data_IF_965372977898
#
_entry.id   IF_965372977898
#
_cell.length_a   1.000
_cell.length_b   1.000
_cell.length_c   1.000
_cell.angle_alpha   90.00
_cell.angle_beta   90.00
_cell.angle_gamma   90.00
#
_symmetry.space_group_name_H-M   'P 1'
#
loop_
_entity.id
_entity.type
_entity.pdbx_description
1 polymer ?
#
# COMPACT_ATOMS: atom_id res chain seq x y z
N UNK A 1 -2.46 23.72 5.76
CA UNK A 1 -1.95 22.77 6.38
C UNK A 1 -2.16 21.79 5.76
N UNK A 2 -0.48 21.04 5.87
CA UNK A 2 0.08 20.32 5.08
C UNK A 2 0.16 18.92 6.12
N UNK A 3 -0.59 17.42 5.27
CA UNK A 3 -0.41 16.53 6.36
C UNK A 3 0.38 15.29 5.45
N UNK A 4 1.36 14.56 6.40
CA UNK A 4 1.37 13.34 5.57
C UNK A 4 0.63 12.08 6.53
N UNK A 5 0.49 11.05 5.78
CA UNK A 5 -0.32 9.86 6.08
C UNK A 5 0.50 8.23 5.65
N UNK A 6 0.97 7.76 6.98
CA UNK A 6 1.60 6.66 6.34
C UNK A 6 0.18 5.33 7.01
N UNK A 7 0.03 4.91 5.87
CA UNK A 7 -0.46 3.77 5.29
C UNK A 7 -0.52 1.94 5.09
N UNK A 8 -0.90 1.41 6.16
CA UNK A 8 -0.19 0.18 5.94
C UNK A 8 -1.29 -0.70 5.52
N UNK A 9 -0.74 -1.15 4.35
CA UNK A 9 -1.74 -2.20 3.10
C UNK A 9 -1.24 -3.96 3.68
N UNK A 10 -2.27 -4.52 4.19
CA UNK A 10 -1.99 -6.04 4.34
C UNK A 10 -3.38 -7.01 4.09
N UNK A 11 -2.83 -8.00 4.10
CA UNK A 11 -4.03 -9.06 3.45
C UNK A 11 -4.45 -9.71 4.98
N UNK A 12 -5.78 -9.71 5.40
CA UNK A 12 -6.12 -10.03 6.52
C UNK A 12 -6.01 -11.85 6.26
N UNK A 13 -6.66 -12.79 7.67
CA UNK A 13 -6.38 -13.97 7.71
C UNK A 13 -7.85 -14.47 6.75
N UNK A 14 -8.73 -13.51 6.82
CA UNK A 14 -10.44 -14.01 6.22
C UNK A 14 -9.89 -13.68 4.55
N UNK A 15 -8.84 -13.14 3.76
CA UNK A 15 -8.27 -13.28 2.53
C UNK A 15 -8.54 -11.65 2.21
N UNK A 16 -9.29 -10.66 2.80
CA UNK A 16 -9.57 -9.24 2.77
C UNK A 16 -8.43 -8.68 2.64
N UNK A 17 -8.61 -7.48 2.01
CA UNK A 17 -7.36 -6.23 2.37
C UNK A 17 -7.71 -5.23 3.46
N UNK A 18 -7.09 -4.35 3.92
CA UNK A 18 -7.27 -3.76 4.98
C UNK A 18 -5.90 -2.54 4.49
N UNK A 19 -6.75 -0.94 4.65
CA UNK A 19 -5.63 -0.09 4.89
C UNK A 19 -5.84 0.55 5.93
N UNK A 20 -4.85 0.79 7.40
CA UNK A 20 -4.92 1.84 7.99
C UNK A 20 -4.16 2.41 8.37
N UNK A 21 -4.08 3.39 9.59
CA UNK A 21 -2.84 4.64 9.30
C UNK A 21 -2.88 4.68 11.00
N UNK A 22 -1.86 5.15 12.07
CA UNK A 22 -2.00 5.43 13.19
C UNK A 22 -2.29 7.11 12.88
N UNK A 23 -1.82 7.66 12.02
CA UNK A 23 -2.27 9.39 11.75
C UNK A 23 -3.82 9.43 12.24
N UNK A 24 -4.22 10.66 12.82
CA UNK A 24 -6.13 10.71 12.95
C UNK A 24 -5.96 12.34 12.53
N UNK A 25 -7.21 12.59 12.57
CA UNK A 25 -7.83 14.33 12.09
C UNK A 25 -8.66 14.76 13.57
N UNK A 26 -8.31 14.98 14.41
CA UNK A 26 -9.28 15.33 15.36
C UNK A 26 -9.50 13.68 16.23
N UNK A 27 -10.51 13.16 16.22
CA UNK A 27 -11.17 11.92 16.87
C UNK A 27 -11.44 10.97 15.86
N UNK A 28 -11.02 11.23 14.21
CA UNK A 28 -10.99 10.19 13.46
C UNK A 28 -9.78 9.40 13.16
N UNK A 29 -9.97 8.29 12.45
CA UNK A 29 -8.74 7.82 12.50
C UNK A 29 -9.31 7.51 10.91
N UNK A 30 -8.23 6.95 10.32
CA UNK A 30 -8.16 6.78 8.58
C UNK A 30 -8.10 5.07 8.53
N UNK A 31 -9.14 4.44 8.08
CA UNK A 31 -9.38 3.19 7.59
C UNK A 31 -9.94 2.47 6.45
N UNK A 32 -9.76 1.62 5.90
CA UNK A 32 -10.48 1.08 5.04
C UNK A 32 -10.18 -0.75 4.27
N UNK A 33 -11.33 -1.14 4.23
CA UNK A 33 -11.35 -2.54 3.79
C UNK A 33 -11.50 -2.86 2.31
N UNK A 34 -11.12 -3.89 1.74
CA UNK A 34 -11.84 -4.40 0.57
C UNK A 34 -11.66 -5.76 0.20
N UNK A 35 -12.23 -6.89 -1.18
CA UNK A 35 -11.73 -7.74 -1.30
C UNK A 35 -10.44 -7.64 -2.38
N UNK A 36 -10.22 -5.93 -2.19
CA UNK A 36 -8.99 -5.95 -3.75
C UNK A 36 -8.03 -4.64 -2.69
N UNK A 37 -7.21 -4.26 -2.65
CA UNK A 37 -6.44 -3.53 -2.52
C UNK A 37 -6.84 -2.46 -2.78
N UNK A 38 -7.04 -2.23 -4.26
CA UNK A 38 -7.43 -0.60 -5.13
C UNK A 38 -8.93 -0.52 -4.36
N UNK A 39 -9.90 -1.56 -3.71
CA UNK A 39 -11.29 -1.05 -2.90
C UNK A 39 -10.73 -0.76 -1.81
N UNK A 40 -9.50 -1.41 -0.66
CA UNK A 40 -9.39 -0.93 0.41
C UNK A 40 -9.20 0.35 -0.11
N UNK A 41 -8.05 0.99 -0.81
CA UNK A 41 -7.77 2.46 -0.83
C UNK A 41 -8.99 3.22 -1.22
N UNK A 42 -9.57 2.77 -2.35
CA UNK A 42 -10.68 4.11 -2.23
C UNK A 42 -11.36 3.62 -0.92
N UNK A 43 -11.93 3.30 -0.19
CA UNK A 43 -12.51 3.26 0.79
C UNK A 43 -12.01 3.90 1.92
N UNK A 44 -10.32 3.52 2.07
CA UNK A 44 -9.71 4.73 2.90
C UNK A 44 -9.13 6.39 2.34
N UNK A 45 -9.39 5.96 1.74
CA UNK A 45 -9.55 7.62 0.84
C UNK A 45 -11.06 8.31 1.86
N UNK A 46 -12.17 7.43 1.40
CA UNK A 46 -13.06 7.73 2.08
C UNK A 46 -13.10 8.54 3.33
N UNK A 47 -12.61 7.70 4.03
CA UNK A 47 -12.55 7.80 5.35
C UNK A 47 -11.53 9.11 5.63
N UNK A 48 -10.27 8.72 4.64
CA UNK A 48 -10.20 10.53 5.26
C UNK A 48 -11.46 11.96 4.77
N UNK A 49 -11.64 11.61 3.34
CA UNK A 49 -12.33 12.92 3.38
C UNK A 49 -13.76 13.08 4.21
N UNK A 50 -14.34 11.86 4.97
CA UNK A 50 -15.01 12.30 5.80
C UNK A 50 -14.62 12.49 7.02
N UNK A 51 -13.25 12.84 7.24
CA UNK A 51 -12.50 13.04 8.64
C UNK A 51 -12.41 14.25 8.41
N UNK A 52 -11.83 15.21 7.33
CA UNK A 52 -12.09 16.45 6.95
C UNK A 52 -13.21 17.14 7.06
N UNK A 53 -14.17 16.77 6.39
CA UNK A 53 -15.53 17.31 6.41
C UNK A 53 -16.24 17.35 7.76
N UNK A 54 -15.39 16.32 8.60
CA UNK A 54 -16.50 16.54 10.06
C UNK A 54 -15.27 17.61 10.85
N UNK A 55 -13.73 17.60 10.79
CA UNK A 55 -13.36 18.83 11.01
C UNK A 55 -13.55 20.05 10.61
N UNK A 56 -14.59 20.50 9.62
CA UNK A 56 -14.74 21.54 8.77
C UNK A 56 -16.15 21.87 9.94
N UNK A 57 -17.05 20.69 9.53
CA UNK A 57 -18.53 21.34 10.20
C UNK A 57 -18.00 21.84 12.10
N UNK A 58 -17.24 21.01 12.29
CA UNK A 58 -17.17 21.48 14.05
C UNK A 58 -16.48 22.97 13.84
N UNK A 59 -15.78 23.70 13.01
CA UNK A 59 -15.29 24.62 12.97
C UNK A 59 -13.62 24.66 13.12
N UNK A 60 -13.06 23.54 12.88
CA UNK A 60 -11.91 22.88 13.42
C UNK A 60 -10.89 23.18 11.92
N UNK A 61 -9.68 24.09 12.53
CA UNK A 61 -8.77 23.49 10.90
C UNK A 61 -8.75 21.99 10.24
N UNK A 62 -9.01 22.28 9.31
CA UNK A 62 -8.07 20.72 8.42
C UNK A 62 -7.70 21.36 6.99
N UNK A 63 -7.24 20.18 6.71
CA UNK A 63 -6.14 20.29 5.62
C UNK A 63 -7.01 19.93 4.50
N UNK A 64 -6.99 20.43 3.25
CA UNK A 64 -7.39 20.12 1.67
C UNK A 64 -6.70 18.64 1.44
N UNK A 65 -7.78 18.09 1.11
CA UNK A 65 -7.57 16.38 0.67
C UNK A 65 -6.30 16.81 -0.01
N UNK A 66 -5.85 17.60 -1.26
CA UNK A 66 -4.86 17.38 -2.66
C UNK A 66 -3.82 17.50 -1.87
N UNK A 67 -3.54 18.15 -0.46
CA UNK A 67 -2.46 18.92 0.18
C UNK A 67 -1.98 17.51 1.60
N UNK A 68 -2.73 16.55 0.80
CA UNK A 68 -2.37 15.20 2.26
C UNK A 68 -1.42 14.56 1.13
N UNK A 69 -0.25 14.13 1.79
CA UNK A 69 0.84 12.96 1.03
C UNK A 69 0.64 11.78 1.75
N UNK A 70 0.15 10.91 0.99
CA UNK A 70 -0.26 9.30 1.56
C UNK A 70 1.01 8.07 1.04
N UNK A 71 1.45 7.32 2.19
CA UNK A 71 2.67 7.22 1.67
C UNK A 71 2.34 5.32 1.94
N UNK A 72 2.13 4.44 0.90
CA UNK A 72 1.97 3.07 1.25
C UNK A 72 2.39 2.33 1.28
N UNK A 73 2.32 1.14 2.81
CA UNK A 73 3.71 0.31 2.96
C UNK A 73 2.78 -1.00 2.56
N UNK A 74 3.27 -1.97 1.80
CA UNK A 74 2.49 -3.11 1.70
C UNK A 74 3.35 -4.19 2.51
N UNK A 75 2.51 -5.41 2.63
CA UNK A 75 2.87 -6.37 2.80
C UNK A 75 2.94 -6.91 1.14
N UNK A 76 3.98 -8.20 1.03
CA UNK A 76 3.75 -8.94 -0.15
C UNK A 76 3.03 -9.25 -1.17
N UNK A 77 1.95 -10.30 -0.40
CA UNK A 77 0.26 -10.44 -0.58
C UNK A 77 -0.18 -9.01 -1.52
N UNK A 78 -0.17 -8.19 -0.44
CA UNK A 78 -0.87 -6.61 -1.15
C UNK A 78 -0.79 -5.98 -2.42
N UNK A 79 1.07 -6.20 -2.20
CA UNK A 79 1.94 -5.68 -3.69
C UNK A 79 1.46 -6.59 -4.60
N UNK A 80 1.76 -7.94 -4.73
CA UNK A 80 1.07 -8.64 -5.73
C UNK A 80 -0.53 -8.13 -6.17
N UNK A 81 -0.99 -8.32 -5.19
CA UNK A 81 -2.57 -7.82 -5.48
C UNK A 81 -2.69 -6.42 -6.64
N UNK A 82 -1.97 -5.34 -6.10
CA UNK A 82 -1.96 -4.09 -6.16
C UNK A 82 -1.43 -4.00 -7.59
N UNK A 83 -0.52 -4.43 -7.96
CA UNK A 83 0.53 -4.40 -8.96
C UNK A 83 0.87 -5.36 -9.92
N UNK A 84 -0.80 -6.05 -10.41
CA UNK A 84 -1.04 -7.77 -10.44
C UNK A 84 -0.76 -8.04 -11.91
N UNK A 85 0.10 -7.13 -12.66
CA UNK A 85 1.05 -7.15 -14.15
C UNK A 85 2.20 -7.89 -13.88
N UNK A 86 2.81 -8.17 -12.85
CA UNK A 86 3.87 -8.77 -12.96
C UNK A 86 3.69 -10.26 -12.80
N UNK A 87 4.94 -10.81 -13.63
CA UNK A 87 5.35 -12.11 -13.54
C UNK A 87 6.45 -12.35 -12.81
N UNK A 88 5.72 -13.58 -11.87
CA UNK A 88 6.13 -14.07 -10.25
C UNK A 88 6.99 -14.58 -10.42
N UNK A 89 7.72 -15.64 -11.73
CA UNK A 89 8.78 -16.22 -12.10
C UNK A 89 9.97 -15.15 -12.36
N UNK A 90 9.43 -14.15 -13.30
CA UNK A 90 10.73 -12.88 -13.94
C UNK A 90 10.83 -12.30 -12.90
N UNK A 91 9.80 -11.51 -11.91
CA UNK A 91 10.12 -10.72 -10.68
C UNK A 91 11.11 -11.51 -9.47
N UNK A 92 10.86 -12.59 -9.44
CA UNK A 92 11.44 -13.52 -8.62
C UNK A 92 13.15 -13.33 -8.82
N UNK A 93 13.37 -13.96 -9.87
CA UNK A 93 14.69 -13.66 -10.41
C UNK A 93 15.74 -12.75 -10.88
N UNK A 94 14.61 -11.87 -11.27
CA UNK A 94 15.04 -10.18 -11.18
C UNK A 94 15.26 -9.56 -9.78
N UNK A 95 14.97 -10.32 -8.40
CA UNK A 95 14.66 -9.45 -7.36
C UNK A 95 15.92 -10.55 -6.55
N UNK A 96 16.70 -11.07 -7.15
CA UNK A 96 17.30 -12.71 -6.80
C UNK A 96 16.59 -13.15 -5.55
N UNK A 97 15.04 -13.58 -5.49
CA UNK A 97 14.62 -14.07 -4.57
C UNK A 97 14.30 -15.87 -5.10
N UNK A 98 14.27 -16.87 -4.80
CA UNK A 98 13.82 -18.49 -4.93
C UNK A 98 12.33 -17.70 -5.21
N UNK A 99 12.00 -18.43 -6.67
CA UNK A 99 11.01 -18.60 -7.34
C UNK A 99 9.58 -19.34 -6.33
N UNK A 100 9.94 -20.46 -5.11
CA UNK A 100 9.17 -21.06 -4.74
C UNK A 100 8.84 -20.13 -3.51
N UNK A 101 9.78 -19.59 -3.23
CA UNK A 101 9.56 -19.06 -1.68
C UNK A 101 8.75 -17.48 -2.46
N UNK A 102 9.32 -17.02 -3.00
CA UNK A 102 8.06 -15.54 -3.55
C UNK A 102 7.12 -15.90 -3.99
N UNK A 103 6.56 -17.38 -4.26
CA UNK A 103 4.94 -17.75 -4.23
C UNK A 103 4.73 -18.15 -3.18
N UNK A 104 5.26 -18.71 -2.00
CA UNK A 104 4.95 -18.23 -0.47
C UNK A 104 4.59 -16.86 -0.61
N UNK A 105 5.46 -15.83 -0.63
CA UNK A 105 5.37 -14.83 -0.17
C UNK A 105 4.33 -14.02 -0.58
N UNK A 106 3.88 -14.00 -2.08
CA UNK A 106 2.34 -14.00 -2.74
C UNK A 106 1.37 -14.47 -2.05
N UNK A 107 1.43 -15.71 -2.00
CA UNK A 107 0.05 -16.53 -1.26
C UNK A 107 -0.17 -15.90 0.62
N UNK A 108 1.21 -15.53 1.34
CA UNK A 108 0.72 -15.10 2.64
C UNK A 108 1.13 -16.24 3.35
N UNK A 109 2.01 -17.47 2.52
CA UNK A 109 1.93 -19.00 3.50
C UNK A 109 3.00 -19.04 4.45
N UNK A 110 4.46 -17.75 3.51
CA UNK A 110 5.62 -17.48 4.27
C UNK A 110 5.36 -15.83 4.46
N UNK A 111 6.47 -15.41 4.90
CA UNK A 111 6.98 -14.01 5.19
C UNK A 111 8.38 -13.99 4.85
N UNK A 112 8.48 -13.15 4.52
CA UNK A 112 10.50 -12.70 4.29
C UNK A 112 10.59 -12.06 5.61
N UNK A 113 11.77 -12.30 5.35
CA UNK A 113 12.32 -11.27 6.49
C UNK A 113 13.19 -9.82 5.86
N UNK A 114 13.60 -8.95 6.91
CA UNK A 114 14.01 -7.77 6.52
C UNK A 114 14.66 -7.69 5.07
N UNK A 115 15.68 -8.83 4.90
CA UNK A 115 16.94 -8.82 4.21
C UNK A 115 16.13 -9.38 2.56
N UNK A 116 15.44 -9.89 2.87
CA UNK A 116 14.46 -10.27 1.43
C UNK A 116 13.15 -9.49 1.11
N UNK A 117 13.04 -8.63 2.22
CA UNK A 117 11.78 -7.25 1.86
C UNK A 117 12.50 -6.06 1.11
N UNK A 118 14.17 -6.06 1.97
CA UNK A 118 14.95 -4.95 0.48
C UNK A 118 14.82 -5.46 -0.30
N UNK A 119 15.18 -6.65 -0.45
CA UNK A 119 15.71 -6.97 -2.33
C UNK A 119 14.67 -7.46 -2.89
N UNK A 120 13.21 -7.14 -2.38
CA UNK A 120 12.12 -7.10 -3.33
C UNK A 120 11.52 -5.38 -3.63
N UNK A 121 11.84 -4.59 -2.36
CA UNK A 121 11.76 -3.52 -3.01
C UNK A 121 12.73 -2.56 -3.77
N UNK A 122 14.20 -3.01 -3.19
CA UNK A 122 14.94 -2.48 -4.57
C UNK A 122 14.60 -3.14 -6.09
N UNK A 123 14.13 -4.58 -6.46
CA UNK A 123 13.87 -4.87 -7.47
C UNK A 123 12.44 -4.07 -8.19
N UNK A 124 11.59 -4.07 -7.00
CA UNK A 124 10.56 -3.03 -7.66
C UNK A 124 10.90 -1.38 -8.58
N UNK A 125 11.90 -1.04 -7.67
CA UNK A 125 12.24 0.38 -7.65
C UNK A 125 13.15 0.38 -9.22
N UNK A 126 13.57 -0.66 -9.56
CA UNK A 126 14.46 -0.92 -10.00
C UNK A 126 14.00 -0.76 -12.11
N UNK A 127 12.75 -1.70 -11.66
CA UNK A 127 11.84 -2.23 -13.03
C UNK A 127 11.36 -0.53 -13.11
N UNK A 128 10.35 0.16 -11.94
CA UNK A 128 9.75 1.32 -11.95
C UNK A 128 11.06 2.24 -12.83
N UNK A 129 12.36 2.38 -12.43
CA UNK A 129 13.33 3.30 -12.98
C UNK A 129 13.55 3.09 -14.37
N UNK A 130 13.38 1.47 -14.83
CA UNK A 130 14.10 1.40 -16.21
C UNK A 130 12.21 1.39 -16.99
N UNK A 131 11.31 1.38 -16.66
CA UNK A 131 9.68 1.56 -17.03
C UNK A 131 9.79 3.10 -17.36
N UNK A 132 10.67 4.04 -16.23
CA UNK A 132 10.17 5.61 -16.91
C UNK A 132 11.15 6.02 -17.86
N UNK A 133 12.20 5.18 -18.00
CA UNK A 133 13.52 5.96 -19.17
C UNK A 133 12.91 5.39 -20.47
N UNK A 134 12.41 4.50 -20.45
CA UNK A 134 12.33 3.89 -21.78
C UNK A 134 11.48 4.50 -22.82
N UNK A 135 11.84 4.28 -24.18
CA UNK A 135 11.27 5.04 -25.08
C UNK A 135 10.92 4.30 -26.19
N UNK A 136 9.48 3.86 -26.56
CA UNK A 136 9.08 2.99 -27.67
C UNK A 136 9.19 3.80 -29.28
#
# INVERSE_FOLDING_TARGET
MVMKIRATVEKGSDGLFSVYSDEHLGNSYFGGFGDSVAKAKEDFITSVKEAIEEQKAEGLEAPVFEDIQIEYLYDVPSFFNFFDYFNVSKFAEFAGVNESKMRAYKSGSAHPGEKTMTKICNAAHKMAAELAAFTL
#
